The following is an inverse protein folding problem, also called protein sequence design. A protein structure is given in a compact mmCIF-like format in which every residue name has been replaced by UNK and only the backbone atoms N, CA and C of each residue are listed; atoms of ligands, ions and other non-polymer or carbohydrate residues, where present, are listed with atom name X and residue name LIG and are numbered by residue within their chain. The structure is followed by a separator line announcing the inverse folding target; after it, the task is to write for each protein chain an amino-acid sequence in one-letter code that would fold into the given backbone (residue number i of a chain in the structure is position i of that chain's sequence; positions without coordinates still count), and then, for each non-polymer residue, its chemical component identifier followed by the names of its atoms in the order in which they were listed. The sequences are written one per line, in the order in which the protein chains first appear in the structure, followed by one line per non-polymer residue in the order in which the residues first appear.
data_IF_909949098520
#
_entry.id   IF_909949098520
#
_cell.length_a   1.000
_cell.length_b   1.000
_cell.length_c   1.000
_cell.angle_alpha   90.00
_cell.angle_beta   90.00
_cell.angle_gamma   90.00
#
_symmetry.space_group_name_H-M   'P 1'
#
loop_
_entity.id
_entity.type
_entity.pdbx_description
1 polymer ?
#
# COMPACT_ATOMS: atom_id res chain seq x y z
N UNK A 1 -3.58 -4.25 -20.22
CA UNK A 1 -1.92 -4.95 -20.43
C UNK A 1 -1.28 -5.37 -19.05
N UNK A 2 -0.75 -5.89 -18.98
CA UNK A 2 0.15 -6.86 -18.13
C UNK A 2 1.55 -6.26 -18.11
N UNK A 3 1.79 -5.28 -17.01
CA UNK A 3 3.20 -4.54 -16.67
C UNK A 3 4.04 -5.49 -16.30
N UNK A 4 5.32 -5.36 -16.89
CA UNK A 4 6.23 -6.94 -16.44
C UNK A 4 7.57 -5.60 -16.26
N UNK A 5 8.32 -5.87 -15.02
CA UNK A 5 9.42 -5.39 -14.56
C UNK A 5 10.95 -6.73 -14.87
N UNK A 6 11.84 -5.95 -15.06
CA UNK A 6 12.64 -7.68 -14.96
C UNK A 6 13.29 -7.72 -13.99
N UNK A 7 13.25 -7.16 -12.42
CA UNK A 7 13.43 -6.80 -11.51
C UNK A 7 12.53 -7.22 -10.47
N UNK A 8 11.24 -7.29 -10.38
CA UNK A 8 9.99 -7.10 -9.67
C UNK A 8 9.02 -7.09 -10.15
N UNK A 9 8.21 -8.04 -9.26
CA UNK A 9 6.59 -8.45 -9.27
C UNK A 9 5.93 -7.50 -8.19
N UNK A 10 5.03 -7.41 -8.84
CA UNK A 10 4.06 -6.69 -7.93
C UNK A 10 2.68 -7.92 -7.99
N UNK A 11 2.67 -8.08 -6.45
CA UNK A 11 1.45 -9.65 -6.16
C UNK A 11 0.49 -8.59 -4.82
N UNK A 12 -0.42 -8.75 -5.92
CA UNK A 12 -1.70 -8.78 -4.67
C UNK A 12 -1.75 -9.53 -3.76
N UNK A 13 -1.76 -9.05 -2.43
CA UNK A 13 -2.15 -9.49 -1.18
C UNK A 13 -3.86 -10.21 -0.77
N UNK A 14 -4.03 -11.49 -1.27
CA UNK A 14 -5.45 -11.74 -0.90
C UNK A 14 -5.73 -12.78 0.18
N UNK A 15 -4.46 -13.24 0.72
CA UNK A 15 -4.54 -14.22 2.06
C UNK A 15 -4.07 -13.51 3.19
N UNK A 16 -4.50 -13.74 4.29
CA UNK A 16 -3.80 -13.90 5.88
C UNK A 16 -2.67 -13.47 5.74
N UNK A 17 -1.86 -14.85 5.31
CA UNK A 17 -0.55 -14.83 5.24
C UNK A 17 0.00 -13.51 4.98
N UNK A 18 -0.18 -13.13 3.55
CA UNK A 18 0.05 -12.22 2.77
C UNK A 18 0.34 -11.04 2.89
N UNK A 19 -1.44 -10.68 3.75
CA UNK A 19 -1.42 -9.38 4.38
C UNK A 19 -0.40 -9.32 5.75
N UNK A 20 -0.55 -10.01 6.81
CA UNK A 20 0.74 -10.22 7.50
C UNK A 20 1.98 -10.12 7.39
N UNK A 21 2.60 -10.60 6.38
CA UNK A 21 3.61 -10.47 5.46
C UNK A 21 4.19 -8.84 5.28
N UNK A 22 2.59 -7.68 5.00
CA UNK A 22 2.96 -6.52 4.67
C UNK A 22 2.95 -5.57 5.47
N UNK A 23 2.34 -6.09 6.86
CA UNK A 23 2.15 -5.47 7.82
C UNK A 23 3.68 -5.50 8.84
N UNK A 24 4.53 -6.90 8.78
CA UNK A 24 5.53 -6.88 8.87
C UNK A 24 6.78 -6.17 8.41
N UNK A 25 6.77 -6.15 7.21
CA UNK A 25 7.44 -5.18 6.10
C UNK A 25 7.07 -3.96 7.08
N UNK A 26 5.41 -3.23 6.46
CA UNK A 26 5.85 -2.10 6.76
C UNK A 26 6.33 -1.38 8.21
N UNK A 27 5.75 -2.50 9.37
CA UNK A 27 6.52 -2.63 11.08
C UNK A 27 7.83 -1.99 10.46
N UNK A 28 8.78 -2.84 9.83
CA UNK A 28 10.31 -2.69 9.70
C UNK A 28 10.47 -1.39 9.08
N UNK A 29 9.63 -0.95 8.00
CA UNK A 29 10.01 0.71 7.32
C UNK A 29 9.76 1.45 8.10
N UNK A 30 8.48 1.72 8.90
CA UNK A 30 8.40 2.70 9.78
C UNK A 30 8.48 2.85 10.91
N UNK A 31 9.27 1.90 11.28
CA UNK A 31 9.86 1.82 12.70
C UNK A 31 8.97 1.58 13.85
N UNK A 32 7.80 1.70 13.92
CA UNK A 32 6.81 1.47 14.58
C UNK A 32 7.45 0.74 16.48
N UNK A 33 6.46 1.23 17.38
CA UNK A 33 7.54 0.73 18.27
C UNK A 33 6.04 0.21 19.40
N UNK A 34 5.93 -1.44 18.60
CA UNK A 34 5.08 -2.18 19.24
C UNK A 34 5.55 -3.91 19.50
N UNK A 35 4.87 -4.52 20.32
CA UNK A 35 5.35 -5.88 20.67
C UNK A 35 5.10 -6.75 19.45
N UNK A 36 3.96 -6.90 18.38
CA UNK A 36 3.50 -7.83 17.35
C UNK A 36 4.31 -7.86 16.56
N UNK A 37 5.35 -6.97 16.07
CA UNK A 37 5.71 -7.06 15.22
C UNK A 37 5.20 -6.76 14.32
N UNK A 38 3.70 -6.11 13.56
CA UNK A 38 3.25 -6.36 12.63
C UNK A 38 2.69 -4.28 12.85
N UNK A 39 2.91 -3.75 11.43
CA UNK A 39 2.48 -2.18 11.81
C UNK A 39 0.89 -2.58 10.73
N UNK A 40 -0.52 -2.22 11.82
CA UNK A 40 -1.75 -2.58 11.27
C UNK A 40 -2.54 -1.15 11.91
N UNK A 41 -3.95 -0.76 10.69
CA UNK A 41 -4.34 -0.30 11.12
C UNK A 41 -6.06 -0.32 10.67
N UNK A 42 -6.94 -0.10 11.53
CA UNK A 42 -8.70 -0.13 10.36
C UNK A 42 -8.81 0.07 9.10
N UNK A 43 -7.87 0.97 8.46
CA UNK A 43 -8.59 0.95 6.83
C UNK A 43 -7.42 -0.24 6.17
N UNK A 44 -6.86 -1.08 6.81
CA UNK A 44 -6.48 -2.53 6.12
C UNK A 44 -7.13 -3.17 5.34
N UNK A 45 -8.73 -3.19 6.12
CA UNK A 45 -9.58 -3.91 5.55
C UNK A 45 -10.42 -3.64 4.60
N UNK A 46 -10.12 -1.63 4.49
CA UNK A 46 -10.78 -1.25 3.30
C UNK A 46 -9.95 -1.34 2.00
N UNK A 47 -8.37 -0.81 2.54
CA UNK A 47 -7.50 -1.22 1.23
C UNK A 47 -7.43 -2.62 0.58
N UNK A 48 -6.77 -2.37 -1.05
CA UNK A 48 -6.04 -3.57 -1.49
C UNK A 48 -4.72 -3.51 -1.11
N UNK A 49 -4.23 -4.13 -1.19
CA UNK A 49 -2.57 -4.23 -0.52
C UNK A 49 -1.64 -4.89 -1.68
N UNK A 50 -0.16 -4.10 -2.06
CA UNK A 50 0.36 -5.00 -3.13
C UNK A 50 1.88 -4.63 -2.37
N UNK A 51 2.55 -5.82 -2.78
CA UNK A 51 3.80 -6.43 -2.50
C UNK A 51 4.63 -6.79 -3.13
N UNK A 52 5.48 -5.50 -3.51
CA UNK A 52 6.60 -5.35 -4.42
C UNK A 52 7.87 -6.53 -3.76
N UNK A 53 8.16 -7.54 -4.94
CA UNK A 53 8.99 -8.46 -4.30
C UNK A 53 9.98 -8.49 -5.15
N UNK A 54 11.56 -9.12 -4.85
CA UNK A 54 12.48 -9.29 -5.90
C UNK A 54 12.37 -10.69 -6.62
N UNK A 55 12.78 -10.30 -8.11
CA UNK A 55 12.32 -11.97 -8.84
C UNK A 55 13.33 -12.62 -8.80
N UNK A 56 14.76 -12.69 -8.18
CA UNK A 56 15.50 -13.36 -7.78
C UNK A 56 15.42 -14.15 -6.56
N UNK A 57 14.90 -13.74 -5.56
CA UNK A 57 15.11 -14.29 -4.54
C UNK A 57 13.48 -14.20 -3.58
N UNK A 58 12.75 -13.46 -4.17
CA UNK A 58 10.96 -13.74 -3.90
C UNK A 58 10.82 -12.49 -2.75
N UNK A 59 12.08 -12.32 -2.01
CA UNK A 59 11.98 -10.87 -0.84
C UNK A 59 10.85 -9.70 -1.03
N UNK A 60 10.13 -9.16 -0.16
CA UNK A 60 9.55 -8.67 -0.21
C UNK A 60 10.20 -7.23 -0.07
N UNK A 61 10.39 -6.21 -0.91
CA UNK A 61 11.48 -5.24 -1.36
C UNK A 61 10.72 -3.52 -1.14
N UNK A 62 9.31 -3.27 -1.69
CA UNK A 62 8.40 -2.71 -1.42
C UNK A 62 6.96 -2.76 -0.66
N UNK A 63 6.71 -2.01 -0.63
CA UNK A 63 4.76 -2.08 -0.40
C UNK A 63 3.99 -0.76 -0.31
N UNK A 64 2.63 -1.01 -1.01
CA UNK A 64 2.31 0.18 -0.77
C UNK A 64 0.56 -0.84 -0.91
N UNK A 65 -0.73 0.58 -0.26
CA UNK A 65 -1.77 -0.42 -0.44
C UNK A 65 -2.53 0.82 -1.41
N UNK A 66 -3.69 0.45 -1.70
CA UNK A 66 -5.04 1.63 -2.22
C UNK A 66 -5.98 0.93 -2.31
N UNK A 67 -6.74 2.34 -2.68
CA UNK A 67 -8.03 2.21 -2.47
C UNK A 67 -8.78 2.98 -3.69
N UNK A 68 -9.83 2.51 -4.28
CA UNK A 68 -10.23 2.88 -5.84
C UNK A 68 -11.20 3.40 -5.34
N UNK A 69 -11.79 4.58 -5.97
CA UNK A 69 -13.29 5.49 -5.71
C UNK A 69 -13.70 5.32 -6.83
N UNK A 70 -15.12 5.35 -7.50
CA UNK A 70 -15.59 5.81 -8.77
C UNK A 70 -15.71 7.28 -8.77
N UNK A 71 -15.87 7.85 -7.74
CA UNK A 71 -16.04 9.19 -7.75
C UNK A 71 -15.24 10.02 -6.71
N UNK A 72 -15.08 10.78 -6.48
CA UNK A 72 -14.70 11.85 -5.91
C UNK A 72 -15.65 12.07 -4.17
N UNK A 73 -17.25 11.81 -4.64
CA UNK A 73 -18.12 11.64 -3.72
C UNK A 73 -17.91 10.57 -2.90
N UNK A 74 -16.88 9.56 -2.65
CA UNK A 74 -16.61 8.50 -2.08
C UNK A 74 -15.56 9.00 -1.30
N UNK A 75 -14.53 9.65 -1.56
CA UNK A 75 -13.20 9.69 -0.50
C UNK A 75 -13.42 9.94 0.72
N UNK A 76 -14.61 10.49 1.47
CA UNK A 76 -14.83 10.33 2.76
C UNK A 76 -14.35 8.76 3.33
N UNK A 77 -14.54 7.48 2.42
CA UNK A 77 -14.68 6.57 3.09
C UNK A 77 -13.14 6.01 3.29
N UNK A 78 -12.16 7.12 3.00
CA UNK A 78 -10.65 6.21 3.04
C UNK A 78 -10.12 7.04 4.07
N UNK A 79 -8.44 6.79 3.85
CA UNK A 79 -7.82 7.03 5.16
C UNK A 79 -7.29 8.62 5.03
N UNK A 80 -7.45 9.55 3.81
CA UNK A 80 -7.05 11.16 4.01
C UNK A 80 -8.25 11.59 4.24
N UNK A 81 -9.07 11.31 4.35
CA UNK A 81 -10.39 12.22 4.74
C UNK A 81 -10.36 12.42 6.48
N UNK A 82 -9.69 11.32 7.39
CA UNK A 82 -9.25 12.07 8.71
C UNK A 82 -8.54 13.10 9.12
N UNK A 83 -7.28 12.86 7.53
CA UNK A 83 -6.36 13.93 8.07
C UNK A 83 -6.47 15.71 7.17
N UNK A 84 -7.39 15.87 6.28
CA UNK A 84 -7.26 16.55 4.85
C UNK A 84 -8.69 17.02 4.51
N UNK A 85 -8.96 18.44 4.16
CA UNK A 85 -10.03 18.53 3.65
C UNK A 85 -10.13 18.61 2.05
N UNK A 86 -11.50 17.68 2.18
CA UNK A 86 -11.32 16.92 0.82
C UNK A 86 -12.64 17.05 0.09
N UNK A 87 -13.05 18.58 0.07
CA UNK A 87 -14.18 19.22 -0.14
C UNK A 87 -14.14 19.77 -1.69
N UNK A 88 -12.90 19.74 -2.13
CA UNK A 88 -13.10 20.19 -3.84
C UNK A 88 -13.07 19.09 -4.40
N UNK A 89 -12.11 17.20 -3.67
CA UNK A 89 -12.13 16.65 -4.72
C UNK A 89 -13.65 15.81 -4.70
N UNK A 90 -14.36 16.29 -3.59
CA UNK A 90 -15.86 15.33 -3.34
C UNK A 90 -16.59 15.93 -4.90
N UNK A 91 -16.28 17.01 -5.68
CA UNK A 91 -17.09 17.15 -6.99
C UNK A 91 -16.38 16.88 -7.56
N UNK A 92 -15.42 15.87 -7.80
CA UNK A 92 -14.50 15.09 -9.19
C UNK A 92 -15.19 14.01 -9.09
N UNK A 93 -15.89 13.90 -10.37
CA UNK A 93 -16.95 12.71 -11.03
C UNK A 93 -16.05 11.69 -12.26
N UNK A 94 -14.73 11.90 -11.97
CA UNK A 94 -14.37 11.13 -12.30
C UNK A 94 -13.81 9.89 -11.34
N UNK A 95 -13.31 8.41 -11.76
CA UNK A 95 -12.46 7.71 -11.06
C UNK A 95 -11.37 7.97 -10.18
N UNK A 96 -11.10 7.77 -8.63
CA UNK A 96 -9.60 8.21 -7.95
C UNK A 96 -8.96 6.90 -7.44
N UNK A 97 -7.82 6.62 -7.28
CA UNK A 97 -6.89 6.17 -6.54
C UNK A 97 -6.35 6.83 -5.13
N UNK A 98 -7.02 6.33 -4.40
CA UNK A 98 -6.26 6.73 -2.91
C UNK A 98 -4.99 5.69 -2.59
N UNK A 99 -3.47 6.47 -2.53
CA UNK A 99 -2.61 5.32 -2.50
C UNK A 99 -1.93 5.59 -1.31
N UNK A 100 -1.63 4.99 -0.13
CA UNK A 100 -0.88 5.27 1.16
C UNK A 100 0.15 4.39 1.78
N UNK A 101 0.50 4.01 2.28
CA UNK A 101 1.49 3.61 3.23
C UNK A 101 2.79 2.57 1.98
N UNK A 102 3.44 3.50 0.97
CA UNK A 102 4.43 3.78 0.39
C UNK A 102 5.52 3.68 1.17
N UNK A 103 6.28 2.14 0.81
CA UNK A 103 7.64 1.94 1.38
C UNK A 103 8.36 0.91 0.78
N UNK A 104 9.71 1.69 0.90
CA UNK A 104 10.83 0.96 0.49
C UNK A 104 11.94 -0.17 1.29
N UNK A 105 12.42 -1.51 1.01
CA UNK A 105 13.70 -1.90 2.23
C UNK A 105 14.71 -0.71 1.82
N UNK A 106 14.95 -0.13 2.85
CA UNK A 106 15.86 1.01 2.79
C UNK A 106 17.47 0.63 2.55
N UNK A 107 17.33 -0.55 3.01
CA UNK A 107 18.72 -1.36 2.69
C UNK A 107 19.27 -1.53 1.17
N UNK A 108 18.36 -1.31 0.28
CA UNK A 108 18.05 -1.06 -1.23
C UNK A 108 18.48 -0.01 -1.77
N UNK A 109 19.62 0.02 -2.69
CA UNK A 109 19.59 1.28 -3.38
C UNK A 109 19.13 1.51 -5.00
N UNK A 110 18.31 0.65 -5.13
CA UNK A 110 18.12 0.63 -6.13
C UNK A 110 17.19 1.35 -7.11
N UNK A 111 17.49 2.06 -8.24
CA UNK A 111 16.64 3.26 -8.79
C UNK A 111 15.69 3.33 -9.25
N UNK A 112 14.97 1.78 -9.57
CA UNK A 112 13.67 1.27 -10.32
C UNK A 112 13.04 0.88 -8.80
N UNK A 113 12.93 0.84 -7.84
CA UNK A 113 12.21 1.03 -6.69
C UNK A 113 11.64 2.01 -5.96
#
# INVERSE_FOLDING_TARGET
MKYYHPKFDLVQAFQPVHLEEAQAFRYKAFGVANETGLECDEYDKKFKHILIRDRKNRRVVGYFRYIFYKSGALVQNGYSAAYYDLKKIESFDQPLLEVGRVCTDSSLKDPDL
#
